data_IF_814531982711
#
_entry.id   IF_814531982711
#
_cell.length_a   1.000
_cell.length_b   1.000
_cell.length_c   1.000
_cell.angle_alpha   90.00
_cell.angle_beta   90.00
_cell.angle_gamma   90.00
#
_symmetry.space_group_name_H-M   'P 1'
#
loop_
_entity.id
_entity.type
_entity.pdbx_description
1 polymer ?
#
# COMPACT_ATOMS: atom_id res chain seq x y z
N UNK A 1 -4.15 -16.97 -9.13
CA UNK A 1 -3.67 -16.56 -7.80
C UNK A 1 -4.64 -15.53 -6.84
N UNK A 2 -5.17 -14.94 -7.58
CA UNK A 2 -6.08 -13.71 -7.13
C UNK A 2 -7.29 -13.98 -6.20
N UNK A 3 -8.41 -14.90 -6.70
CA UNK A 3 -9.19 -15.68 -5.78
C UNK A 3 -9.18 -15.91 -4.81
N UNK A 4 -7.76 -17.00 -4.89
CA UNK A 4 -7.56 -17.41 -3.66
C UNK A 4 -6.77 -16.43 -2.58
N UNK A 5 -6.01 -15.18 -2.85
CA UNK A 5 -6.00 -14.63 -1.89
C UNK A 5 -6.97 -13.58 -1.38
N UNK A 6 -8.00 -12.75 -2.35
CA UNK A 6 -9.38 -12.03 -1.79
C UNK A 6 -10.24 -13.26 -0.78
N UNK A 7 -10.10 -14.47 -1.14
CA UNK A 7 -10.82 -15.77 -0.03
C UNK A 7 -10.39 -15.83 0.90
N UNK A 8 -8.95 -15.74 0.74
CA UNK A 8 -8.21 -16.04 2.10
C UNK A 8 -8.62 -14.30 3.15
N UNK A 9 -8.31 -13.63 2.26
CA UNK A 9 -8.95 -12.44 3.29
C UNK A 9 -10.21 -11.99 3.84
N UNK A 10 -11.13 -12.53 3.08
CA UNK A 10 -12.56 -12.80 3.46
C UNK A 10 -12.81 -13.27 4.48
N UNK A 11 -12.26 -14.47 4.02
CA UNK A 11 -12.15 -15.74 5.53
C UNK A 11 -11.48 -15.31 6.87
N UNK A 12 -10.29 -14.31 6.60
CA UNK A 12 -9.58 -13.85 7.99
C UNK A 12 -10.67 -13.31 8.23
N UNK A 13 -11.01 -12.20 7.98
CA UNK A 13 -12.05 -11.44 8.18
C UNK A 13 -13.29 -11.80 8.91
N UNK A 14 -13.72 -12.65 8.30
CA UNK A 14 -14.83 -13.84 9.06
C UNK A 14 -14.42 -14.35 10.13
N UNK A 15 -13.46 -15.08 10.04
CA UNK A 15 -13.10 -15.77 11.45
C UNK A 15 -13.08 -15.00 12.38
N UNK A 16 -12.14 -13.58 12.34
CA UNK A 16 -11.51 -12.36 13.31
C UNK A 16 -13.10 -12.05 13.58
N UNK A 17 -14.31 -11.78 12.65
CA UNK A 17 -15.29 -11.06 13.19
C UNK A 17 -16.10 -11.66 14.02
N UNK A 18 -16.69 -12.78 13.54
CA UNK A 18 -17.57 -13.86 14.34
C UNK A 18 -16.64 -14.42 15.87
N UNK A 19 -16.03 -14.27 15.97
CA UNK A 19 -14.85 -14.54 17.05
C UNK A 19 -15.19 -13.92 18.08
N UNK A 20 -15.87 -13.33 18.80
CA UNK A 20 -15.77 -12.49 19.78
C UNK A 20 -14.21 -11.99 20.87
N UNK A 21 -14.25 -13.61 21.52
CA UNK A 21 -12.99 -13.75 22.11
C UNK A 21 -11.43 -13.14 21.55
N UNK A 22 -11.75 -13.42 20.27
CA UNK A 22 -10.19 -12.80 19.70
C UNK A 22 -10.38 -11.06 19.60
N UNK A 23 -11.08 -10.28 19.79
CA UNK A 23 -11.41 -9.25 20.19
C UNK A 23 -10.29 -8.03 21.34
N UNK A 24 -10.51 -9.71 22.03
CA UNK A 24 -9.50 -9.17 23.46
C UNK A 24 -8.27 -9.18 23.42
N UNK A 25 -7.86 -9.95 22.12
CA UNK A 25 -6.09 -10.02 22.00
C UNK A 25 -5.52 -8.89 21.09
N UNK A 26 -4.89 -7.95 21.32
CA UNK A 26 -4.26 -6.74 20.90
C UNK A 26 -3.47 -7.35 19.31
N UNK A 27 -2.43 -8.43 19.58
CA UNK A 27 -2.13 -9.06 18.50
C UNK A 27 -2.83 -9.54 17.08
N UNK A 28 -3.74 -9.91 17.45
CA UNK A 28 -5.31 -10.28 16.28
C UNK A 28 -6.00 -8.83 15.81
N UNK A 29 -6.28 -8.07 16.15
CA UNK A 29 -6.76 -6.86 15.54
C UNK A 29 -5.44 -5.85 14.80
N UNK A 30 -4.12 -6.15 14.89
CA UNK A 30 -3.69 -5.80 13.96
C UNK A 30 -3.11 -6.89 12.62
N UNK A 31 -3.46 -7.42 13.00
CA UNK A 31 -3.85 -8.75 12.03
C UNK A 31 -5.00 -8.58 10.97
N UNK A 32 -6.00 -8.11 11.74
CA UNK A 32 -7.35 -8.10 11.49
C UNK A 32 -7.14 -7.18 10.07
N UNK A 33 -6.71 -5.76 11.12
CA UNK A 33 -6.41 -4.41 10.17
C UNK A 33 -5.77 -4.76 8.88
N UNK A 34 -4.33 -5.45 8.98
CA UNK A 34 -4.06 -5.97 8.07
C UNK A 34 -4.64 -6.61 6.87
N UNK A 35 -5.29 -7.69 7.01
CA UNK A 35 -6.35 -8.53 6.29
C UNK A 35 -6.87 -7.92 5.68
N UNK A 36 -7.90 -6.67 6.37
CA UNK A 36 -8.57 -5.85 5.75
C UNK A 36 -8.09 -5.02 4.64
N UNK A 37 -6.96 -4.31 4.92
CA UNK A 37 -5.92 -3.72 3.88
C UNK A 37 -5.73 -4.36 2.85
N UNK A 38 -4.82 -5.71 2.70
CA UNK A 38 -4.81 -6.73 1.89
C UNK A 38 -6.10 -6.70 1.09
N UNK A 39 -7.34 -6.88 1.80
CA UNK A 39 -8.47 -7.24 0.84
C UNK A 39 -9.00 -6.05 -0.21
N UNK A 40 -8.24 -4.64 0.06
CA UNK A 40 -8.21 -3.75 -0.55
C UNK A 40 -7.48 -3.53 -1.69
N UNK A 41 -6.05 -4.07 -1.03
CA UNK A 41 -4.65 -3.93 -2.33
C UNK A 41 -4.91 -5.19 -3.06
N UNK A 42 -5.03 -6.02 -3.00
CA UNK A 42 -4.90 -7.21 -3.90
C UNK A 42 -6.14 -6.37 -5.16
N UNK A 43 -7.54 -6.03 -5.29
CA UNK A 43 -8.22 -6.02 -5.92
C UNK A 43 -7.63 -4.38 -6.64
N UNK A 44 -6.74 -3.49 -5.91
CA UNK A 44 -6.29 -2.51 -6.53
C UNK A 44 -5.24 -2.90 -7.67
N UNK A 45 -4.08 -3.31 -6.89
CA UNK A 45 -3.16 -4.16 -8.19
C UNK A 45 -3.49 -4.70 -9.25
N UNK A 46 -4.51 -5.62 -9.03
CA UNK A 46 -4.87 -6.42 -9.98
C UNK A 46 -6.14 -5.92 -11.33
N UNK A 47 -6.65 -4.86 -10.35
CA UNK A 47 -7.89 -3.61 -11.39
C UNK A 47 -7.10 -3.55 -12.89
N UNK A 48 -6.05 -2.96 -12.81
CA UNK A 48 -5.00 -2.03 -14.22
C UNK A 48 -4.66 -3.26 -15.28
N UNK A 49 -4.02 -4.74 -14.57
CA UNK A 49 -3.90 -6.25 -15.09
C UNK A 49 -5.47 -6.65 -15.74
N UNK A 50 -6.48 -6.69 -15.23
CA UNK A 50 -7.70 -7.04 -15.68
C UNK A 50 -8.55 -5.86 -16.99
N UNK A 51 -8.14 -4.95 -16.50
CA UNK A 51 -8.87 -3.45 -17.88
C UNK A 51 -7.85 -3.80 -19.05
N UNK A 52 -6.48 -3.81 -18.44
CA UNK A 52 -5.52 -3.93 -19.99
C UNK A 52 -5.60 -4.81 -20.56
N UNK A 53 -5.33 -6.26 -20.29
CA UNK A 53 -5.06 -7.43 -20.58
C UNK A 53 -6.65 -8.60 -20.77
N UNK A 54 -7.18 -7.74 -20.02
CA UNK A 54 -9.00 -8.66 -19.69
C UNK A 54 -9.72 -8.06 -21.27
N UNK A 55 -9.53 -6.61 -21.05
CA UNK A 55 -10.34 -5.81 -21.74
C UNK A 55 -10.27 -5.11 -23.33
N UNK A 56 -8.67 -4.73 -22.93
CA UNK A 56 -7.83 -3.63 -24.17
C UNK A 56 -8.65 -2.23 -23.43
N UNK A 57 -8.92 -2.35 -22.38
CA UNK A 57 -8.89 -0.93 -21.80
C UNK A 57 -8.11 -0.54 -21.11
N UNK A 58 -7.38 0.58 -21.50
CA UNK A 58 -5.93 1.57 -20.84
C UNK A 58 -7.04 2.71 -20.18
N UNK A 59 -7.91 2.27 -19.38
CA UNK A 59 -8.79 3.76 -18.35
C UNK A 59 -7.84 3.90 -17.26
N UNK A 60 -6.09 3.53 -16.95
CA UNK A 60 -5.11 4.14 -15.90
C UNK A 60 -4.02 4.68 -17.12
N UNK A 61 -4.42 4.89 -17.83
CA UNK A 61 -3.59 5.36 -19.54
C UNK A 61 -4.43 6.78 -19.86
N UNK A 62 -5.33 6.58 -20.43
CA UNK A 62 -6.47 7.75 -20.77
C UNK A 62 -6.81 8.63 -20.18
N UNK A 63 -6.97 8.18 -18.85
CA UNK A 63 -7.30 9.32 -17.31
C UNK A 63 -6.25 9.08 -16.48
N UNK A 64 -5.76 10.69 -16.59
CA UNK A 64 -5.07 11.05 -15.78
C UNK A 64 -5.63 11.39 -14.02
N UNK A 65 -6.75 10.96 -14.04
CA UNK A 65 -7.26 11.50 -12.69
C UNK A 65 -7.04 10.02 -12.01
N UNK A 66 -7.59 8.80 -12.73
CA UNK A 66 -7.55 7.82 -12.20
C UNK A 66 -6.32 6.72 -12.28
N UNK A 67 -5.54 7.27 -13.24
CA UNK A 67 -3.82 6.57 -12.53
C UNK A 67 -3.30 7.37 -11.86
N UNK A 68 -3.35 8.65 -11.27
CA UNK A 68 -3.07 9.00 -9.82
C UNK A 68 -3.46 8.46 -8.83
N UNK A 69 -4.92 8.02 -8.63
CA UNK A 69 -5.83 7.76 -7.70
C UNK A 69 -5.58 6.10 -7.37
N UNK A 70 -5.56 5.45 -8.72
CA UNK A 70 -5.03 3.86 -8.27
C UNK A 70 -3.37 4.36 -7.86
N UNK A 71 -2.45 4.81 -8.26
CA UNK A 71 -1.03 4.25 -7.86
C UNK A 71 -1.05 5.26 -6.76
N UNK A 72 -1.41 5.76 -5.79
CA UNK A 72 -2.10 6.77 -4.56
C UNK A 72 -2.17 5.35 -3.56
N UNK A 73 -3.52 4.92 -4.26
CA UNK A 73 -4.40 3.75 -3.60
C UNK A 73 -2.93 2.05 -3.67
N UNK A 74 -2.52 1.97 -4.44
CA UNK A 74 -1.47 1.03 -4.45
C UNK A 74 -0.82 1.22 -3.44
N UNK A 75 0.24 2.18 -3.48
CA UNK A 75 1.58 2.72 -2.93
C UNK A 75 1.04 2.57 -1.37
N UNK A 76 -0.36 3.30 -0.82
CA UNK A 76 -0.98 3.20 0.60
C UNK A 76 -0.50 2.19 0.80
N UNK A 77 -1.81 1.45 0.84
CA UNK A 77 -1.99 0.29 1.07
C UNK A 77 -1.24 -0.37 1.01
N UNK A 78 -0.51 -1.27 0.26
CA UNK A 78 1.11 -1.75 0.30
C UNK A 78 1.57 -1.48 1.49
N UNK A 79 2.00 -0.19 1.89
CA UNK A 79 2.94 -0.35 3.31
C UNK A 79 2.13 -0.27 4.27
N UNK A 80 0.75 0.06 4.58
CA UNK A 80 -0.43 -0.26 5.49
C UNK A 80 -0.31 -1.92 5.76
N UNK A 81 -0.26 -2.66 4.93
CA UNK A 81 -0.21 -4.45 4.63
C UNK A 81 0.75 -4.84 5.27
N UNK A 82 1.83 -4.42 5.20
CA UNK A 82 3.33 -4.79 5.79
C UNK A 82 3.71 -4.42 7.12
N UNK A 83 3.02 -3.13 7.44
CA UNK A 83 3.16 -2.56 8.60
C UNK A 83 2.29 -2.95 9.84
N UNK A 84 1.38 -3.73 9.72
CA UNK A 84 0.36 -4.18 10.51
C UNK A 84 1.06 -5.87 11.24
N UNK A 85 1.31 -6.35 10.29
CA UNK A 85 2.34 -7.89 10.69
C UNK A 85 3.31 -7.11 11.53
N UNK A 86 4.12 -5.82 11.11
CA UNK A 86 5.28 -5.53 12.07
C UNK A 86 4.86 -4.94 13.64
N UNK A 87 3.36 -4.28 13.59
CA UNK A 87 3.23 -3.48 14.69
C UNK A 87 2.30 -5.02 15.85
N UNK A 88 1.90 -6.23 14.84
CA UNK A 88 1.44 -7.90 15.79
C UNK A 88 2.89 -8.33 16.49
N UNK A 89 3.97 -8.14 15.58
CA UNK A 89 5.17 -8.53 16.38
C UNK A 89 5.91 -7.85 17.42
N UNK A 90 5.57 -6.31 17.44
CA UNK A 90 6.04 -5.60 18.13
C UNK A 90 4.74 -5.96 19.61
N UNK A 91 3.64 -6.02 19.29
CA UNK A 91 2.90 -6.22 20.58
C UNK A 91 2.83 -7.81 21.14
N UNK A 92 3.14 -8.81 20.40
CA UNK A 92 4.22 -9.60 20.99
C UNK A 92 4.86 -9.47 21.91
N UNK A 93 6.17 -8.98 21.29
CA UNK A 93 6.85 -8.62 22.00
C UNK A 93 7.08 -7.63 23.58
N UNK A 94 6.25 -6.66 23.31
CA UNK A 94 5.24 -6.38 25.03
C UNK A 94 4.62 -7.14 25.49
N UNK A 95 4.22 -7.81 24.58
CA UNK A 95 3.05 -8.66 25.82
C UNK A 95 3.68 -9.86 26.78
N UNK A 96 5.35 -10.44 25.90
CA UNK A 96 6.35 -11.69 26.58
C UNK A 96 7.41 -10.86 27.73
N UNK A 97 7.03 -9.06 27.53
CA UNK A 97 7.80 -8.64 28.53
C UNK A 97 7.62 -8.93 30.23
N UNK A 98 8.98 -8.64 30.96
CA UNK A 98 8.88 -9.34 32.36
C UNK A 98 8.45 -8.11 33.26
N UNK A 99 8.28 -6.93 32.63
CA UNK A 99 8.14 -5.24 32.94
C UNK A 99 6.08 -5.36 33.08
N UNK A 100 5.46 -5.69 34.53
CA UNK A 100 4.21 -5.11 34.07
C UNK A 100 3.42 -4.93 33.86
N UNK A 101 4.20 -3.03 34.22
CA UNK A 101 3.92 -1.89 33.55
C UNK A 101 3.82 -1.51 32.12
N UNK A 102 5.23 -1.87 31.33
CA UNK A 102 5.26 -1.89 30.29
C UNK A 102 4.17 -2.59 29.51
N UNK A 103 4.06 -3.97 29.73
CA UNK A 103 3.30 -5.36 29.40
C UNK A 103 1.70 -4.53 29.40
N UNK A 104 1.20 -3.96 30.46
CA UNK A 104 -0.03 -3.57 30.61
C UNK A 104 -0.33 -1.96 29.84
N UNK A 105 0.59 -0.76 29.57
CA UNK A 105 0.36 -0.22 28.90
C UNK A 105 0.20 -0.58 27.29
N UNK A 106 1.36 -1.24 26.99
CA UNK A 106 1.60 -1.30 25.19
C UNK A 106 0.52 -2.24 25.00
N UNK A 107 0.27 -3.50 25.64
CA UNK A 107 -0.86 -4.26 25.22
C UNK A 107 -2.15 -3.93 25.47
N UNK A 108 -2.88 -2.68 25.52
CA UNK A 108 -4.03 -2.39 25.93
C UNK A 108 -4.71 -2.31 24.53
N UNK A 109 -5.57 -2.70 24.61
CA UNK A 109 -6.92 -2.41 23.16
C UNK A 109 -7.33 -1.22 22.78
N UNK A 110 -6.94 -0.33 24.22
CA UNK A 110 -6.91 1.34 23.60
C UNK A 110 -5.86 2.08 22.64
N UNK A 111 -4.56 1.41 23.16
CA UNK A 111 -3.57 1.93 22.19
C UNK A 111 -3.23 0.93 21.35
N UNK A 112 -3.51 -0.31 20.74
CA UNK A 112 -3.48 -0.78 19.77
C UNK A 112 -4.58 -0.31 19.13
N UNK A 113 -6.01 0.13 19.37
CA UNK A 113 -6.82 0.79 18.25
C UNK A 113 -6.09 2.25 17.58
N UNK A 114 -5.80 2.97 18.65
CA UNK A 114 -5.27 4.10 18.61
C UNK A 114 -3.65 3.89 17.37
N UNK A 115 -2.85 2.93 17.14
CA UNK A 115 -2.24 2.80 16.51
C UNK A 115 -2.02 2.50 15.11
N UNK A 116 -3.11 1.58 15.09
CA UNK A 116 -4.24 1.31 13.72
C UNK A 116 -4.19 2.52 13.37
N UNK A 117 -5.11 3.29 13.34
CA UNK A 117 -5.92 4.69 13.03
C UNK A 117 -4.13 5.36 12.27
N UNK A 118 -3.45 6.06 13.76
CA UNK A 118 -2.98 6.47 13.78
C UNK A 118 -1.68 5.83 12.23
N UNK A 119 -1.30 4.90 11.85
CA UNK A 119 -0.61 4.19 11.42
C UNK A 119 -1.44 4.35 9.58
N UNK A 120 -2.84 4.55 9.70
CA UNK A 120 -3.26 4.21 8.51
C UNK A 120 -3.75 5.95 8.30
N UNK A 121 -3.39 6.53 8.90
CA UNK A 121 -3.24 8.53 8.94
C UNK A 121 -2.19 9.03 8.30
N UNK A 122 -1.28 8.26 9.46
CA UNK A 122 0.12 8.29 8.93
C UNK A 122 0.78 7.85 7.61
N UNK A 123 0.41 7.20 6.89
CA UNK A 123 0.64 6.33 5.68
C UNK A 123 -0.06 7.22 4.31
N UNK A 124 -1.35 7.56 4.54
CA UNK A 124 -2.43 8.71 3.97
C UNK A 124 -1.71 9.57 4.04
N UNK A 125 -1.22 10.41 5.12
CA UNK A 125 -0.10 11.74 4.80
C UNK A 125 0.96 11.73 3.75
N UNK A 126 2.02 10.80 4.59
CA UNK A 126 3.37 10.38 3.75
C UNK A 126 2.98 10.27 2.06
N UNK A 127 2.23 9.74 1.93
CA UNK A 127 1.56 8.78 0.55
C UNK A 127 1.31 10.20 -0.77
N UNK A 128 0.47 11.10 0.24
CA UNK A 128 -0.52 12.28 -0.26
C UNK A 128 0.55 12.67 -1.65
N UNK A 129 1.51 13.07 -1.19
CA UNK A 129 2.17 13.70 -2.76
C UNK A 129 2.46 12.95 -3.89
N UNK A 130 2.40 11.77 -3.90
CA UNK A 130 2.46 10.74 -5.07
C UNK A 130 1.43 11.34 -5.94
N UNK A 131 0.23 11.48 -5.57
CA UNK A 131 -0.46 12.14 -6.30
C UNK A 131 -0.76 13.33 -7.48
N UNK A 132 0.38 14.57 -6.43
CA UNK A 132 1.03 15.31 -7.64
C UNK A 132 1.98 14.64 -8.35
N UNK A 133 3.11 13.84 -8.12
CA UNK A 133 3.87 13.45 -8.65
C UNK A 133 3.78 12.79 -10.06
N UNK A 134 2.91 11.69 -9.93
CA UNK A 134 2.09 10.84 -11.12
C UNK A 134 1.42 11.34 -12.49
N UNK A 135 1.11 12.93 -11.37
CA UNK A 135 0.59 13.53 -12.78
C UNK A 135 1.35 15.00 -13.41
N UNK A 136 2.48 15.11 -13.02
CA UNK A 136 3.60 15.48 -13.90
C UNK A 136 4.30 14.52 -15.19
N UNK A 137 4.18 13.30 -14.04
CA UNK A 137 4.74 12.32 -15.19
C UNK A 137 4.02 11.81 -16.50
N UNK A 138 2.57 11.78 -16.23
CA UNK A 138 2.04 11.45 -17.22
C UNK A 138 1.86 12.63 -18.36
N UNK A 139 1.49 13.84 -17.44
CA UNK A 139 1.36 15.15 -18.59
C UNK A 139 2.26 15.49 -19.03
N UNK A 140 3.84 15.09 -18.65
CA UNK A 140 4.83 15.08 -19.67
C UNK A 140 4.89 14.19 -20.52
N UNK A 141 4.71 12.72 -20.17
CA UNK A 141 4.82 11.25 -21.12
C UNK A 141 4.01 11.58 -22.28
N UNK A 142 2.94 12.29 -21.92
CA UNK A 142 1.37 12.92 -23.24
C UNK A 142 2.32 13.69 -24.15
N UNK A 143 2.55 15.16 -23.44
CA UNK A 143 3.22 15.92 -24.09
C UNK A 143 4.45 15.79 -25.43
N UNK A 144 5.38 14.65 -24.68
CA UNK A 144 6.52 13.58 -25.15
C UNK A 144 5.74 12.77 -26.03
N UNK A 145 4.80 12.25 -26.47
CA UNK A 145 4.28 11.75 -27.16
C UNK A 145 3.87 12.55 -28.51
N UNK A 146 3.30 13.41 -27.61
CA UNK A 146 2.70 14.05 -29.21
C UNK A 146 4.23 14.66 -29.63
N UNK A 147 5.07 15.53 -29.01
CA UNK A 147 5.92 15.78 -29.44
C UNK A 147 7.36 15.00 -29.92
N UNK A 148 7.14 13.60 -30.00
CA UNK A 148 8.49 12.39 -30.42
C UNK A 148 7.88 12.26 -32.01
N UNK A 149 7.44 12.83 -32.27
CA UNK A 149 7.31 13.25 -34.18
C UNK A 149 8.77 13.79 -34.18
N UNK A 150 9.14 14.13 -33.64
CA UNK A 150 10.60 14.88 -33.68
C UNK A 150 11.86 15.07 -32.81
N UNK A 151 12.71 14.08 -32.97
CA UNK A 151 14.07 14.56 -32.19
C UNK A 151 14.16 13.53 -30.81
N UNK A 152 15.85 14.00 -30.19
CA UNK A 152 16.29 12.57 -29.58
C UNK A 152 16.57 12.19 -28.24
N UNK A 153 16.72 11.38 -28.19
CA UNK A 153 16.84 10.66 -26.89
C UNK A 153 17.63 11.23 -25.30
N UNK A 154 18.56 11.72 -25.52
CA UNK A 154 19.46 12.19 -24.75
C UNK A 154 19.49 13.00 -23.19
N UNK A 155 18.74 14.08 -23.09
CA UNK A 155 18.65 14.70 -22.05
C UNK A 155 17.39 14.36 -20.95
N UNK A 156 16.65 13.71 -21.56
CA UNK A 156 15.32 13.28 -20.80
C UNK A 156 15.56 12.05 -19.58
N UNK A 157 16.30 10.96 -20.28
CA UNK A 157 16.31 9.93 -19.23
C UNK A 157 17.51 10.56 -18.44
N UNK A 158 18.44 11.71 -18.31
CA UNK A 158 18.88 12.27 -17.07
C UNK A 158 17.83 12.99 -16.16
N UNK A 159 16.76 13.66 -16.73
CA UNK A 159 15.60 14.02 -15.71
C UNK A 159 14.78 13.24 -15.74
N UNK A 160 14.29 12.24 -15.92
CA UNK A 160 13.29 11.52 -15.54
C UNK A 160 13.80 10.27 -14.65
N UNK A 161 15.59 10.07 -14.17
CA UNK A 161 16.64 9.01 -13.61
C UNK A 161 16.41 10.40 -11.91
N UNK A 162 16.52 11.74 -12.39
CA UNK A 162 16.77 12.50 -10.93
C UNK A 162 15.59 12.77 -10.11
N UNK A 163 14.49 12.33 -11.28
CA UNK A 163 13.15 12.18 -10.38
C UNK A 163 12.37 10.97 -9.67
N UNK A 164 13.03 9.79 -10.83
CA UNK A 164 12.50 8.49 -9.79
C UNK A 164 13.88 8.05 -8.64
N UNK A 165 15.22 8.29 -8.65
CA UNK A 165 15.76 8.22 -7.68
C UNK A 165 15.79 8.43 -5.77
N UNK A 166 14.91 9.13 -5.76
CA UNK A 166 14.56 9.15 -4.34
C UNK A 166 13.23 8.43 -4.22
N UNK A 167 12.08 8.36 -5.21
CA UNK A 167 11.50 6.92 -4.72
C UNK A 167 11.64 5.50 -4.51
N UNK A 168 13.05 5.39 -5.53
CA UNK A 168 13.58 4.31 -5.92
C UNK A 168 13.89 3.83 -4.10
N UNK A 169 14.80 5.39 -3.64
CA UNK A 169 15.61 5.16 -2.17
C UNK A 169 14.48 4.26 -1.23
N UNK A 170 13.52 5.34 -1.68
CA UNK A 170 11.99 5.13 -0.12
C UNK A 170 11.51 3.75 -0.13
N UNK A 171 11.56 3.37 -1.67
CA UNK A 171 10.89 2.25 -1.96
C UNK A 171 12.26 0.58 -1.74
N UNK A 172 13.23 0.64 -1.91
CA UNK A 172 14.40 -0.09 -1.16
C UNK A 172 14.40 0.11 0.13
N UNK A 173 14.57 0.98 0.91
CA UNK A 173 13.98 1.06 2.36
C UNK A 173 13.07 0.67 2.92
N UNK A 174 11.85 0.55 1.79
CA UNK A 174 10.66 -0.15 2.17
C UNK A 174 10.61 -1.88 2.07
N UNK A 175 11.51 -2.24 1.42
CA UNK A 175 11.48 -3.83 1.59
C UNK A 175 10.57 -4.37 0.34
N UNK A 176 9.90 -3.42 -0.52
CA UNK A 176 9.06 -3.85 -1.29
C UNK A 176 9.70 -4.52 -2.53
N UNK A 177 9.47 -6.22 -3.04
CA UNK A 177 10.14 -6.57 -4.01
C UNK A 177 9.12 -6.20 -5.36
N UNK A 178 9.67 -5.56 -6.18
CA UNK A 178 9.35 -5.17 -7.44
C UNK A 178 9.52 -6.77 -8.23
N UNK A 179 8.23 -7.29 -8.41
CA UNK A 179 8.06 -8.31 -9.57
C UNK A 179 7.77 -7.61 -10.85
N UNK A 180 8.67 -7.30 -11.94
CA UNK A 180 8.72 -6.83 -13.00
C UNK A 180 8.34 -7.99 -13.72
N UNK A 181 7.21 -8.60 -13.89
CA UNK A 181 6.82 -9.37 -14.89
C UNK A 181 5.88 -8.67 -15.92
#
# INVERSE_FOLDING_TARGET
MIILGIFGAILTVLVFTKQRRFWRNPSINYLLAGAVMTGIHLPAIYLQSILVNGFGLGLFNTDDIACREHNYLLYMTTVAAISFPCWAAFDQYASTCRNASFRHRWSSIRIVRLTIICTIVFWTIVYLPIIFVSGIVNGTVRNLRGANDHRPRGRLAKQVRRMLLPQLVVLVVSGVPFGFQ
#
